data_IF_700394559136
#
_entry.id   IF_700394559136
#
_cell.length_a   1.000
_cell.length_b   1.000
_cell.length_c   1.000
_cell.angle_alpha   90.00
_cell.angle_beta   90.00
_cell.angle_gamma   90.00
#
_symmetry.space_group_name_H-M   'P 1'
#
loop_
_entity.id
_entity.type
_entity.pdbx_description
1 polymer ?
#
# COMPACT_ATOMS: atom_id res chain seq x y z
N UNK A 1 -6.52 -6.17 9.04
CA UNK A 1 -6.74 -5.57 8.08
C UNK A 1 -8.28 -5.31 7.54
N UNK A 2 -8.96 -6.16 8.49
CA UNK A 2 -10.49 -6.39 8.20
C UNK A 2 -11.27 -5.28 8.91
N UNK A 3 -10.63 -4.76 10.13
CA UNK A 3 -11.60 -3.55 10.79
C UNK A 3 -11.16 -1.88 9.92
N UNK A 4 -10.41 -2.06 9.02
CA UNK A 4 -10.02 -0.79 8.25
C UNK A 4 -11.07 -0.77 7.18
N UNK A 5 -11.01 -2.01 6.45
CA UNK A 5 -11.94 -2.32 5.57
C UNK A 5 -13.26 -1.88 5.52
N UNK A 6 -13.55 -2.63 6.70
CA UNK A 6 -15.43 -2.47 7.00
C UNK A 6 -15.59 -0.92 7.68
N UNK A 7 -14.41 -0.41 8.33
CA UNK A 7 -15.03 1.11 8.47
C UNK A 7 -14.78 1.72 7.15
N UNK A 8 -14.17 1.56 6.47
CA UNK A 8 -13.83 2.31 4.93
C UNK A 8 -15.30 2.16 3.79
N UNK A 9 -15.81 0.69 4.41
CA UNK A 9 -16.78 0.64 3.95
C UNK A 9 -18.13 1.24 4.44
N UNK A 10 -18.44 1.27 5.68
CA UNK A 10 -19.14 2.38 6.48
C UNK A 10 -19.01 3.46 5.82
N UNK A 11 -17.63 4.28 5.73
CA UNK A 11 -17.89 5.78 5.37
C UNK A 11 -17.55 5.74 3.80
N UNK A 12 -18.22 5.03 3.02
CA UNK A 12 -18.35 5.02 1.76
C UNK A 12 -16.68 5.11 1.04
N UNK A 13 -15.46 4.90 1.62
CA UNK A 13 -14.23 5.22 1.25
C UNK A 13 -14.52 4.11 -0.37
N UNK A 14 -13.96 4.70 -1.54
CA UNK A 14 -13.96 3.92 -2.43
C UNK A 14 -12.57 3.21 -2.32
N UNK A 15 -11.19 3.01 -2.23
CA UNK A 15 -10.07 2.43 -2.42
C UNK A 15 -9.30 2.84 -0.83
N UNK A 16 -8.36 2.26 -0.38
CA UNK A 16 -7.24 2.28 0.16
C UNK A 16 -6.15 2.33 -0.45
N UNK A 17 -5.10 3.34 -0.44
CA UNK A 17 -3.65 2.98 -1.15
C UNK A 17 -2.59 3.14 0.36
N UNK A 18 -1.66 1.70 0.18
CA UNK A 18 -1.03 1.70 0.74
C UNK A 18 0.59 2.33 -0.10
N UNK A 19 1.64 2.82 0.88
CA UNK A 19 2.80 3.50 0.50
C UNK A 19 3.59 2.01 1.08
N UNK A 20 4.34 1.20 0.23
CA UNK A 20 5.48 0.08 0.66
C UNK A 20 6.76 0.41 -0.51
N UNK A 21 7.83 0.46 0.59
CA UNK A 21 9.16 0.33 -0.04
C UNK A 21 9.46 -0.83 -0.58
N UNK A 22 10.45 -0.56 -1.89
CA UNK A 22 10.47 -1.75 -2.93
C UNK A 22 11.26 -2.94 -2.56
N UNK A 23 11.98 -2.66 -1.15
CA UNK A 23 12.82 -4.04 -0.85
C UNK A 23 12.04 -4.63 0.55
N UNK A 24 10.55 -4.33 0.54
CA UNK A 24 9.78 -5.28 1.75
C UNK A 24 8.95 -6.00 0.93
N UNK A 25 9.28 -7.23 -0.23
CA UNK A 25 8.92 -8.21 -0.72
C UNK A 25 8.06 -8.57 -0.15
N UNK A 26 8.10 -9.02 1.19
CA UNK A 26 7.51 -10.00 2.22
C UNK A 26 6.35 -9.56 2.27
N UNK A 27 5.92 -8.01 2.40
CA UNK A 27 4.84 -6.78 2.63
C UNK A 27 4.22 -6.97 1.41
N UNK A 28 4.89 -6.93 0.27
CA UNK A 28 3.90 -7.09 -0.84
C UNK A 28 3.36 -7.97 -0.97
N UNK A 29 3.95 -9.33 -0.64
CA UNK A 29 2.85 -11.04 -0.83
C UNK A 29 2.10 -10.97 0.18
N UNK A 30 1.96 -10.61 1.34
CA UNK A 30 0.94 -10.71 2.31
C UNK A 30 -0.17 -9.47 1.92
N UNK A 31 0.36 -8.33 1.11
CA UNK A 31 -0.66 -7.32 0.88
C UNK A 31 -1.59 -8.48 -0.45
N UNK A 32 -1.00 -8.77 -1.42
CA UNK A 32 -1.27 -9.68 -2.52
C UNK A 32 -2.17 -10.48 -2.32
N UNK A 33 -1.56 -11.34 -1.21
CA UNK A 33 -2.43 -12.69 -0.33
C UNK A 33 -3.73 -11.92 0.11
N UNK A 34 -3.76 -10.78 0.31
CA UNK A 34 -5.14 -10.31 1.29
C UNK A 34 -6.31 -9.78 0.21
N UNK A 35 -6.04 -9.54 -1.36
CA UNK A 35 -6.55 -8.90 -2.15
C UNK A 35 -6.35 -7.20 -2.61
N UNK A 36 -5.31 -6.81 -2.10
CA UNK A 36 -5.08 -5.62 -2.49
C UNK A 36 -3.57 -5.67 -3.87
N UNK A 37 -3.96 -5.09 -4.78
CA UNK A 37 -3.21 -5.23 -6.01
C UNK A 37 -2.36 -3.80 -6.09
N UNK A 38 -1.31 -4.12 -6.49
CA UNK A 38 0.11 -3.30 -6.55
C UNK A 38 0.03 -2.87 -7.84
N UNK A 39 -0.81 -1.91 -8.50
CA UNK A 39 -0.87 -0.92 -9.66
C UNK A 39 0.60 -0.23 -10.02
N UNK A 40 1.62 0.15 -8.88
CA UNK A 40 3.01 0.71 -9.24
C UNK A 40 4.02 0.80 -8.17
N UNK A 41 5.14 0.10 -8.71
CA UNK A 41 6.43 0.00 -8.12
C UNK A 41 7.11 1.60 -8.22
N UNK A 42 6.93 2.53 -7.21
CA UNK A 42 7.56 3.98 -7.18
C UNK A 42 9.19 3.62 -6.78
N UNK A 43 10.08 5.03 -7.45
CA UNK A 43 11.24 4.62 -7.17
C UNK A 43 11.62 6.28 -6.48
N UNK A 44 12.07 6.24 -5.58
CA UNK A 44 12.36 7.79 -4.55
C UNK A 44 13.55 8.37 -5.10
N UNK A 45 13.74 9.33 -5.30
CA UNK A 45 15.01 10.14 -5.75
C UNK A 45 15.15 10.97 -4.76
N UNK A 46 16.47 11.26 -4.10
CA UNK A 46 17.14 12.39 -3.00
C UNK A 46 18.55 12.72 -3.65
N UNK A 47 17.93 13.97 -3.46
CA UNK A 47 19.69 14.85 -3.47
C UNK A 47 19.74 15.69 -2.50
N UNK A 48 21.40 14.98 -1.73
CA UNK A 48 21.60 16.24 -0.46
C UNK A 48 22.51 16.85 -1.09
N UNK A 49 22.53 18.39 -0.91
CA UNK A 49 22.99 19.11 -1.07
C UNK A 49 24.05 19.62 0.46
N UNK A 50 24.99 18.92 0.76
CA UNK A 50 25.69 19.34 1.58
C UNK A 50 26.98 20.22 0.98
#
# INVERSE_FOLDING_TARGET
MNHLEMDSRQKSIKFIRLNLGKLRTEAHKFYENIGYVCDKIQKRFIKIFE
#
